data_IF_230473818185
#
_entry.id   IF_230473818185
#
_cell.length_a   1.000
_cell.length_b   1.000
_cell.length_c   1.000
_cell.angle_alpha   90.00
_cell.angle_beta   90.00
_cell.angle_gamma   90.00
#
_symmetry.space_group_name_H-M   'P 1'
#
loop_
_entity.id
_entity.type
_entity.pdbx_description
1 polymer ?
#
# COMPACT_ATOMS: atom_id res chain seq x y z
N UNK A 1 -2.84 -21.23 -11.96
CA UNK A 1 -3.95 -20.44 -11.26
C UNK A 1 -3.57 -19.93 -9.84
N UNK A 2 -3.17 -18.43 -9.10
CA UNK A 2 -3.20 -19.13 -7.63
C UNK A 2 -4.16 -18.51 -7.00
N UNK A 3 -5.19 -19.25 -6.12
CA UNK A 3 -6.25 -19.63 -5.87
C UNK A 3 -5.85 -19.16 -4.40
N UNK A 4 -5.82 -17.97 -4.16
CA UNK A 4 -5.96 -17.32 -2.75
C UNK A 4 -7.55 -17.50 -2.30
N UNK A 5 -7.61 -18.00 -1.01
CA UNK A 5 -8.73 -18.27 -0.13
C UNK A 5 -9.07 -17.20 -0.05
N UNK A 6 -10.56 -17.04 0.36
CA UNK A 6 -10.92 -15.16 1.43
C UNK A 6 -9.91 -14.88 2.58
N UNK A 7 -9.59 -15.81 3.13
CA UNK A 7 -9.00 -15.54 4.36
C UNK A 7 -7.55 -14.66 3.69
N UNK A 8 -6.43 -15.54 3.09
CA UNK A 8 -5.56 -14.77 2.71
C UNK A 8 -5.61 -13.41 1.92
N UNK A 9 -7.18 -13.28 1.25
CA UNK A 9 -6.80 -12.00 0.48
C UNK A 9 -7.24 -10.76 1.89
N UNK A 10 -8.00 -11.09 2.69
CA UNK A 10 -8.13 -10.22 3.93
C UNK A 10 -7.03 -10.10 4.48
N UNK A 11 -6.34 -10.96 4.54
CA UNK A 11 -4.88 -10.63 5.34
C UNK A 11 -4.15 -10.08 4.66
N UNK A 12 -3.91 -10.46 3.40
CA UNK A 12 -3.06 -9.20 2.39
C UNK A 12 -3.69 -7.78 2.10
N UNK A 13 -5.30 -7.76 2.35
CA UNK A 13 -5.62 -6.13 2.28
C UNK A 13 -5.30 -5.34 3.02
N UNK A 14 -5.82 -5.85 4.44
CA UNK A 14 -4.86 -5.72 5.80
C UNK A 14 -3.79 -5.15 5.90
N UNK A 15 -2.99 -6.01 5.27
CA UNK A 15 -1.24 -5.56 5.68
C UNK A 15 -1.06 -4.53 4.52
N UNK A 16 -1.64 -4.92 3.30
CA UNK A 16 -1.30 -3.32 2.51
C UNK A 16 -2.49 -2.18 3.08
N UNK A 17 -3.53 -2.27 3.34
CA UNK A 17 -3.99 -0.67 4.19
C UNK A 17 -3.16 -0.30 5.58
N UNK A 18 -2.49 -0.71 5.95
CA UNK A 18 -1.36 -0.41 7.67
C UNK A 18 -0.21 0.36 6.36
N UNK A 19 0.00 -0.57 5.34
CA UNK A 19 1.51 -0.24 4.47
C UNK A 19 0.88 1.45 4.15
N UNK A 20 -0.22 1.13 3.57
CA UNK A 20 -0.64 2.63 2.91
C UNK A 20 -0.86 3.53 3.74
N UNK A 21 -1.51 3.51 4.83
CA UNK A 21 -1.38 4.53 6.03
C UNK A 21 -0.07 4.94 6.72
N UNK A 22 0.45 3.92 6.95
CA UNK A 22 2.19 4.23 7.49
C UNK A 22 2.89 5.08 6.77
N UNK A 23 2.90 4.74 5.35
CA UNK A 23 4.00 5.21 4.17
C UNK A 23 3.10 6.62 3.91
N UNK A 24 1.89 7.27 3.86
CA UNK A 24 1.42 8.54 3.37
C UNK A 24 1.89 9.42 5.07
N UNK A 25 1.63 8.86 6.27
CA UNK A 25 2.08 9.70 7.63
C UNK A 25 3.71 10.12 7.33
N UNK A 26 4.25 8.99 7.25
CA UNK A 26 5.83 9.24 6.36
C UNK A 26 6.06 10.43 5.47
N UNK A 27 5.56 9.88 4.53
CA UNK A 27 5.21 10.86 3.23
C UNK A 27 4.93 12.42 3.64
N UNK A 28 3.71 12.77 4.69
CA UNK A 28 3.25 13.82 5.07
C UNK A 28 4.51 14.67 5.78
N UNK A 29 5.24 13.80 6.75
CA UNK A 29 5.98 14.19 7.77
C UNK A 29 7.64 14.45 7.34
N UNK A 30 8.01 13.46 6.39
CA UNK A 30 8.82 14.19 5.53
C UNK A 30 8.89 15.70 4.90
N UNK A 31 9.71 16.36 5.37
CA UNK A 31 9.75 17.95 5.21
C UNK A 31 10.39 18.20 3.53
N UNK A 32 9.76 19.06 3.16
CA UNK A 32 10.20 19.81 1.76
C UNK A 32 11.91 19.98 1.71
N UNK A 33 12.80 19.55 1.09
CA UNK A 33 14.06 19.91 1.69
C UNK A 33 14.74 18.90 0.45
N UNK A 34 16.21 19.24 -0.05
CA UNK A 34 16.69 18.58 -0.83
C UNK A 34 17.10 17.19 0.12
N UNK A 35 17.46 17.09 1.04
CA UNK A 35 17.47 15.24 1.45
C UNK A 35 16.37 14.83 1.79
N UNK A 36 15.10 15.69 1.93
CA UNK A 36 13.67 15.21 2.34
C UNK A 36 12.93 14.57 0.52
N UNK A 37 13.69 15.08 -0.16
CA UNK A 37 12.71 14.83 -1.33
C UNK A 37 13.01 13.48 -2.03
N UNK A 38 13.79 12.52 -1.84
CA UNK A 38 14.08 11.26 -2.33
C UNK A 38 13.47 10.50 -1.01
N UNK A 39 13.38 10.82 -0.10
CA UNK A 39 12.50 10.19 1.46
C UNK A 39 11.30 10.36 0.81
N UNK A 40 10.85 11.48 0.69
CA UNK A 40 8.97 11.97 0.32
C UNK A 40 8.83 11.35 -0.89
N UNK A 41 9.59 10.92 -1.91
CA UNK A 41 9.42 10.20 -3.11
C UNK A 41 9.25 8.87 -2.77
N UNK A 42 10.02 8.06 -2.06
CA UNK A 42 10.34 6.69 -1.79
C UNK A 42 8.22 6.55 -1.10
N UNK A 43 8.15 7.20 -0.01
CA UNK A 43 7.39 7.24 0.83
C UNK A 43 6.35 7.17 -0.09
N UNK A 44 6.10 8.38 -0.64
CA UNK A 44 4.72 8.42 -2.19
C UNK A 44 4.54 7.16 -3.19
N UNK A 45 5.65 6.71 -3.56
CA UNK A 45 5.35 5.35 -4.06
C UNK A 45 4.93 3.90 -3.43
N UNK A 46 5.58 4.31 -2.17
CA UNK A 46 5.19 2.77 -1.30
C UNK A 46 3.76 3.20 -1.38
N UNK A 47 3.04 4.02 -0.88
CA UNK A 47 2.09 4.55 -0.44
C UNK A 47 0.99 3.78 -1.79
N UNK A 48 1.39 4.45 -3.01
CA UNK A 48 0.85 4.17 -3.99
C UNK A 48 1.01 2.88 -4.64
N UNK A 49 2.08 2.17 -4.25
CA UNK A 49 2.37 0.39 -4.51
C UNK A 49 0.93 -0.36 -3.05
N UNK A 50 0.81 -0.02 -2.11
CA UNK A 50 -0.03 -0.18 -1.18
C UNK A 50 -1.29 -0.26 -1.88
N UNK A 51 -1.28 0.85 -2.39
CA UNK A 51 -3.09 1.24 -2.77
C UNK A 51 -3.22 0.05 -3.88
N UNK A 52 -2.34 -0.02 -4.83
CA UNK A 52 -2.42 -0.99 -5.74
C UNK A 52 -2.80 -2.17 -5.55
N UNK A 53 -1.85 -2.81 -4.19
CA UNK A 53 -2.30 -4.77 -3.82
C UNK A 53 -3.68 -4.34 -3.56
N UNK A 54 -4.14 -3.27 -2.43
CA UNK A 54 -5.45 -2.93 -2.02
C UNK A 54 -6.67 -3.55 -3.01
N UNK A 55 -6.48 -2.27 -4.24
CA UNK A 55 -7.43 -2.28 -5.30
C UNK A 55 -7.44 -3.99 -5.83
N UNK A 56 -5.92 -4.52 -6.05
CA UNK A 56 -5.65 -6.06 -7.15
C UNK A 56 -6.83 -7.44 -5.73
N UNK A 57 -6.24 -6.97 -4.35
CA UNK A 57 -7.32 -8.09 -3.74
C UNK A 57 -8.91 -7.45 -3.69
N UNK A 58 -9.23 -6.74 -4.02
CA UNK A 58 -10.96 -6.28 -3.96
C UNK A 58 -10.89 -6.86 -5.58
N UNK A 59 -10.40 -6.42 -6.37
CA UNK A 59 -11.07 -7.15 -7.42
C UNK A 59 -10.58 -8.97 -7.22
N UNK A 60 -10.34 -9.54 -6.78
CA UNK A 60 -9.58 -10.44 -6.32
C UNK A 60 -10.67 -11.25 -5.46
N UNK A 61 -11.27 -10.88 -4.63
CA UNK A 61 -12.59 -10.98 -3.67
C UNK A 61 -13.72 -11.20 -4.14
N UNK A 62 -13.87 -10.15 -4.99
CA UNK A 62 -14.64 -9.96 -6.36
C UNK A 62 -15.37 -10.89 -7.50
N UNK A 63 -14.53 -11.99 -8.10
CA UNK A 63 -13.99 -12.81 -8.44
C UNK A 63 -14.64 -14.38 -8.03
N UNK A 64 -14.62 -14.04 -6.79
CA UNK A 64 -14.65 -15.49 -5.37
C UNK A 64 -16.05 -15.68 -5.00
#
# INVERSE_FOLDING_TARGET
MNTFTKQEIRRRRRTALRGAIDANDRHRATRGGPDGHEEKFFWGELARACHREVQRMNRIEKRL
#
